data_IF_383276394218
#
_entry.id   IF_383276394218
#
_cell.length_a   1.000
_cell.length_b   1.000
_cell.length_c   1.000
_cell.angle_alpha   90.00
_cell.angle_beta   90.00
_cell.angle_gamma   90.00
#
_symmetry.space_group_name_H-M   'P 1'
#
loop_
_entity.id
_entity.type
_entity.pdbx_description
1 polymer ?
#
# COMPACT_ATOMS: atom_id res chain seq x y z
N UNK A 1 3.90 -34.15 0.95
CA UNK A 1 2.26 -33.40 1.52
C UNK A 1 3.27 -31.81 1.14
N UNK A 2 2.62 -31.15 1.06
CA UNK A 2 1.15 -31.27 -0.18
C UNK A 2 1.45 -30.83 -1.72
N UNK A 3 0.86 -31.46 -2.56
CA UNK A 3 0.72 -31.01 -3.80
C UNK A 3 -0.57 -30.75 -4.09
N UNK A 4 -0.98 -29.32 -4.86
CA UNK A 4 -2.16 -29.24 -5.59
C UNK A 4 -2.47 -30.34 -7.05
N UNK A 5 -3.19 -31.22 -6.74
CA UNK A 5 -3.42 -31.45 -8.22
C UNK A 5 -5.30 -30.66 -8.62
N UNK A 6 -4.83 -30.07 -9.47
CA UNK A 6 -6.26 -29.71 -10.32
C UNK A 6 -6.72 -30.59 -11.22
N UNK A 7 -7.53 -31.27 -11.04
CA UNK A 7 -8.86 -32.58 -12.11
C UNK A 7 -9.62 -31.80 -12.84
N UNK A 8 -9.50 -31.58 -14.07
CA UNK A 8 -10.88 -31.24 -14.93
C UNK A 8 -11.10 -31.78 -15.73
N UNK A 9 -12.27 -32.56 -15.74
CA UNK A 9 -12.80 -33.51 -16.11
C UNK A 9 -12.73 -33.67 -17.87
N UNK A 10 -12.02 -34.16 -18.73
CA UNK A 10 -12.20 -35.50 -19.80
C UNK A 10 -12.99 -34.95 -21.30
N UNK A 11 -12.31 -34.49 -22.44
CA UNK A 11 -13.04 -35.91 -23.72
C UNK A 11 -11.73 -35.84 -24.73
N UNK A 12 -11.78 -37.51 -24.38
CA UNK A 12 -11.55 -38.23 -26.00
C UNK A 12 -10.32 -38.03 -27.22
N UNK A 13 -9.34 -38.84 -26.86
CA UNK A 13 -8.64 -38.77 -27.88
C UNK A 13 -7.63 -39.41 -27.71
N UNK A 14 -7.21 -40.72 -28.05
CA UNK A 14 -5.61 -41.62 -27.67
C UNK A 14 -4.65 -39.91 -28.10
N UNK A 15 -4.00 -39.40 -26.98
CA UNK A 15 -2.93 -38.65 -27.26
C UNK A 15 -2.04 -39.70 -27.00
N UNK A 16 -1.01 -39.97 -27.52
CA UNK A 16 0.65 -40.62 -27.87
C UNK A 16 1.09 -39.72 -26.53
N UNK A 17 0.95 -40.23 -25.25
CA UNK A 17 1.86 -39.23 -24.21
C UNK A 17 3.29 -39.45 -24.44
N UNK A 18 3.20 -37.78 -25.67
CA UNK A 18 4.78 -37.67 -26.31
C UNK A 18 5.47 -37.70 -24.34
N UNK A 19 6.56 -38.84 -24.42
CA UNK A 19 7.62 -38.67 -22.78
C UNK A 19 8.05 -37.42 -23.08
N UNK A 20 7.64 -36.55 -22.26
CA UNK A 20 8.27 -35.19 -22.26
C UNK A 20 9.55 -35.27 -21.27
N UNK A 21 10.35 -35.32 -22.60
CA UNK A 21 11.79 -35.09 -21.45
C UNK A 21 12.02 -33.76 -21.31
N UNK A 22 12.58 -34.23 -19.76
CA UNK A 22 12.97 -32.53 -19.06
C UNK A 22 13.79 -32.95 -18.23
N UNK A 23 15.31 -32.15 -17.81
CA UNK A 23 16.30 -32.05 -17.08
C UNK A 23 15.50 -31.38 -15.61
N UNK A 24 15.87 -32.37 -14.65
CA UNK A 24 15.36 -32.30 -13.24
C UNK A 24 17.22 -31.19 -12.92
N UNK A 25 16.91 -29.91 -12.89
CA UNK A 25 17.43 -29.13 -12.44
C UNK A 25 17.47 -28.57 -10.92
N UNK A 26 18.41 -29.00 -10.28
CA UNK A 26 18.56 -28.75 -8.64
C UNK A 26 19.65 -27.34 -8.41
N UNK A 27 19.31 -26.11 -8.14
CA UNK A 27 19.81 -25.48 -8.20
C UNK A 27 20.32 -25.19 -6.47
N UNK A 28 21.78 -24.60 -6.52
CA UNK A 28 22.14 -24.57 -5.29
C UNK A 28 21.61 -23.09 -4.81
N UNK A 29 21.13 -23.21 -3.76
CA UNK A 29 20.57 -21.64 -3.20
C UNK A 29 21.65 -21.24 -2.23
N UNK A 30 21.93 -19.71 -2.08
CA UNK A 30 22.36 -18.99 -1.24
C UNK A 30 21.60 -18.29 -0.18
N UNK A 31 21.49 -19.27 0.95
CA UNK A 31 20.76 -18.98 2.04
C UNK A 31 21.16 -17.40 2.52
N UNK A 32 22.11 -16.64 2.72
CA UNK A 32 22.90 -15.81 3.54
C UNK A 32 23.40 -14.80 3.15
N UNK A 33 23.55 -14.80 1.61
CA UNK A 33 23.16 -13.03 0.83
C UNK A 33 22.51 -12.66 1.59
N UNK A 34 22.47 -11.64 1.18
CA UNK A 34 21.05 -10.27 1.07
C UNK A 34 21.57 -9.55 -0.04
N UNK A 35 20.80 -9.61 -0.90
CA UNK A 35 20.98 -8.82 -1.97
C UNK A 35 19.69 -7.69 -1.79
N UNK A 36 20.26 -6.22 -1.86
CA UNK A 36 19.09 -5.22 -1.74
C UNK A 36 18.76 -4.78 -3.63
N UNK A 37 17.42 -5.55 -4.05
CA UNK A 37 17.31 -5.39 -5.62
C UNK A 37 16.10 -4.37 -5.08
N UNK A 38 15.87 -3.25 -6.05
CA UNK A 38 14.93 -2.40 -6.09
C UNK A 38 13.57 -2.87 -6.21
N UNK A 39 12.36 -2.50 -5.80
CA UNK A 39 10.72 -3.84 -5.34
C UNK A 39 11.19 -4.63 -5.15
N UNK A 40 12.10 -5.31 -4.42
CA UNK A 40 12.23 -7.02 -4.24
C UNK A 40 13.04 -6.84 -3.29
N UNK A 41 13.05 -7.66 -1.87
CA UNK A 41 13.13 -8.04 -0.67
C UNK A 41 12.70 -7.35 0.58
N UNK A 42 12.97 -7.14 1.32
CA UNK A 42 12.38 -7.21 2.55
C UNK A 42 12.26 -5.44 3.46
N UNK A 43 10.80 -4.75 3.74
CA UNK A 43 10.72 -3.22 4.42
C UNK A 43 10.97 -4.07 5.68
N UNK A 44 11.38 -2.65 5.91
CA UNK A 44 10.87 -2.52 7.54
C UNK A 44 9.58 -1.95 7.91
N UNK A 45 8.30 -2.54 8.57
CA UNK A 45 6.71 -1.93 8.10
C UNK A 45 6.81 -0.93 9.61
N UNK A 46 7.19 0.15 9.10
CA UNK A 46 6.79 1.11 10.12
C UNK A 46 5.40 1.59 10.40
N UNK A 47 5.01 1.91 11.57
CA UNK A 47 4.04 2.39 11.60
C UNK A 47 4.48 3.94 12.35
N UNK A 48 3.76 5.03 12.07
CA UNK A 48 3.55 6.50 11.71
C UNK A 48 4.15 7.03 13.84
N UNK A 49 3.83 6.10 14.85
CA UNK A 49 4.61 6.46 15.91
C UNK A 49 5.33 7.01 16.24
N UNK A 50 6.47 7.05 15.15
CA UNK A 50 7.42 7.28 15.33
C UNK A 50 9.06 7.52 16.73
N UNK A 51 8.48 6.11 17.00
CA UNK A 51 9.31 5.11 18.39
C UNK A 51 10.51 5.16 17.73
N UNK A 52 11.73 5.93 18.62
CA UNK A 52 13.47 6.18 18.30
C UNK A 52 13.77 4.44 17.98
N UNK A 53 13.34 3.57 19.32
CA UNK A 53 13.49 2.27 19.58
C UNK A 53 13.30 1.41 18.32
N UNK A 54 12.29 1.82 17.31
CA UNK A 54 11.91 1.10 16.32
C UNK A 54 13.12 0.58 15.55
N UNK A 55 14.43 1.03 15.13
CA UNK A 55 15.62 1.11 14.58
C UNK A 55 16.18 -0.31 14.93
N UNK A 56 16.54 -0.49 16.22
CA UNK A 56 16.74 -1.61 17.05
C UNK A 56 16.26 -2.27 16.97
N UNK A 57 15.56 -2.81 16.67
CA UNK A 57 14.33 -4.33 16.69
C UNK A 57 15.48 -5.37 15.91
N UNK A 58 15.58 -6.47 16.83
CA UNK A 58 16.66 -7.78 16.80
C UNK A 58 15.03 -8.52 16.56
N UNK A 59 15.91 -9.43 15.92
CA UNK A 59 15.45 -10.74 15.41
C UNK A 59 16.61 -11.93 15.45
N UNK A 60 15.89 -13.23 15.50
CA UNK A 60 16.89 -14.41 15.73
C UNK A 60 17.06 -14.92 14.07
N UNK A 61 17.83 -14.85 13.46
CA UNK A 61 17.80 -16.26 12.17
C UNK A 61 18.53 -17.20 12.22
N UNK A 62 17.27 -18.20 12.38
CA UNK A 62 18.03 -19.97 12.06
C UNK A 62 19.18 -20.32 10.84
N UNK A 63 18.81 -18.84 9.67
CA UNK A 63 19.28 -19.87 8.72
C UNK A 63 21.24 -18.96 8.69
N UNK A 64 20.97 -17.73 9.57
CA UNK A 64 22.59 -17.35 9.80
C UNK A 64 23.02 -17.36 11.54
N UNK A 65 22.33 -18.17 12.03
CA UNK A 65 22.50 -18.85 13.32
C UNK A 65 23.16 -17.51 14.48
N UNK A 66 22.43 -16.43 13.78
CA UNK A 66 22.53 -15.36 15.11
C UNK A 66 21.18 -14.24 15.05
N UNK A 67 21.16 -13.46 15.77
CA UNK A 67 20.52 -12.32 15.82
C UNK A 67 20.78 -11.28 15.55
N UNK A 68 20.28 -10.31 14.14
CA UNK A 68 20.49 -9.25 13.57
C UNK A 68 19.13 -8.14 13.62
N UNK A 69 19.65 -6.67 13.32
CA UNK A 69 19.02 -6.00 13.19
C UNK A 69 18.40 -5.93 12.10
N UNK A 70 16.58 -5.52 12.33
CA UNK A 70 16.18 -5.49 10.98
C UNK A 70 16.03 -4.47 9.57
N UNK A 71 17.18 -3.30 10.33
CA UNK A 71 17.58 -2.58 9.41
C UNK A 71 18.48 -2.55 8.80
N UNK A 72 19.50 -3.55 8.71
CA UNK A 72 20.47 -4.33 8.19
C UNK A 72 20.37 -4.61 6.64
N UNK A 73 19.21 -5.78 6.87
CA UNK A 73 18.58 -6.34 6.09
C UNK A 73 17.08 -5.60 5.11
N UNK A 74 16.71 -4.42 5.71
CA UNK A 74 15.73 -4.35 4.83
C UNK A 74 16.32 -3.51 3.17
N UNK A 75 15.25 -3.61 2.31
CA UNK A 75 15.29 -2.85 1.28
C UNK A 75 14.45 -1.21 1.26
N UNK A 76 13.72 -0.89 2.73
CA UNK A 76 12.82 0.25 2.68
C UNK A 76 12.17 0.61 3.82
N UNK A 77 12.22 1.37 4.33
CA UNK A 77 11.03 1.58 5.64
C UNK A 77 9.95 2.20 4.94
N UNK A 78 9.09 0.72 5.13
CA UNK A 78 7.78 0.97 4.47
C UNK A 78 6.83 2.06 5.64
N UNK A 79 6.06 2.87 5.40
CA UNK A 79 5.21 3.81 6.54
C UNK A 79 3.91 3.57 5.78
N UNK A 80 2.99 2.83 6.48
CA UNK A 80 1.55 2.53 6.08
C UNK A 80 0.59 3.09 7.17
N UNK A 81 0.22 4.13 6.83
CA UNK A 81 -0.63 4.63 8.00
C UNK A 81 -2.16 5.57 7.28
N UNK A 82 -2.57 6.46 8.36
CA UNK A 82 -3.99 6.95 8.12
C UNK A 82 -3.25 8.20 7.36
N UNK A 83 -4.54 8.80 6.36
CA UNK A 83 -4.20 9.92 5.42
C UNK A 83 -4.67 10.89 6.57
N UNK A 84 -5.49 11.16 7.49
CA UNK A 84 -5.11 12.28 8.50
C UNK A 84 -3.67 11.98 9.14
N UNK A 85 -3.12 11.01 9.50
CA UNK A 85 -1.96 11.25 9.85
C UNK A 85 -0.62 12.36 9.30
N UNK A 86 -1.01 12.09 7.92
CA UNK A 86 -0.29 12.71 7.28
C UNK A 86 -0.49 14.14 6.89
N UNK A 87 -2.21 14.52 6.75
CA UNK A 87 -2.37 15.69 6.18
C UNK A 87 -3.61 15.42 7.33
N UNK A 88 -3.80 16.03 8.48
CA UNK A 88 -4.75 16.40 9.70
C UNK A 88 -5.57 17.40 9.48
N UNK A 89 -4.94 18.61 8.76
CA UNK A 89 -5.48 20.13 8.52
C UNK A 89 -5.82 20.32 7.10
N UNK A 90 -6.81 20.78 6.01
CA UNK A 90 -6.01 21.41 4.97
C UNK A 90 -5.00 22.24 4.85
N UNK A 91 -3.58 22.21 3.90
CA UNK A 91 -2.52 22.51 3.23
C UNK A 91 -2.01 22.32 4.73
N UNK A 92 -1.96 21.33 5.71
CA UNK A 92 -1.02 21.09 6.64
C UNK A 92 -0.38 19.75 6.77
N UNK A 93 0.49 19.65 6.48
CA UNK A 93 1.41 18.13 5.88
C UNK A 93 2.08 17.96 6.95
N UNK A 94 1.70 17.28 7.51
CA UNK A 94 2.49 16.63 9.10
C UNK A 94 4.34 16.31 8.77
N UNK A 95 4.88 15.41 7.94
CA UNK A 95 5.90 15.19 7.09
C UNK A 95 7.06 16.16 7.07
N UNK A 96 6.38 17.61 6.94
CA UNK A 96 7.25 18.92 6.96
C UNK A 96 7.59 19.65 8.64
N UNK A 97 6.25 18.92 9.45
CA UNK A 97 6.53 19.61 11.04
C UNK A 97 7.79 18.38 11.83
N UNK A 98 8.84 18.80 12.40
CA UNK A 98 9.73 18.20 13.00
C UNK A 98 8.79 17.93 14.63
N UNK A 99 7.77 18.50 14.54
CA UNK A 99 7.26 17.79 16.15
C UNK A 99 6.58 16.77 16.14
N UNK A 100 5.99 16.35 14.51
CA UNK A 100 5.36 14.87 13.94
C UNK A 100 5.91 13.75 14.48
N UNK A 101 5.17 12.84 14.80
CA UNK A 101 5.96 11.45 15.02
C UNK A 101 5.94 10.86 13.28
N UNK A 102 5.61 11.54 12.54
CA UNK A 102 5.60 10.47 11.03
C UNK A 102 6.77 12.13 10.87
N UNK A 103 7.23 12.50 10.86
CA UNK A 103 8.32 13.27 10.61
C UNK A 103 9.36 12.68 11.19
N UNK A 104 9.57 12.74 12.56
CA UNK A 104 10.70 11.68 13.41
C UNK A 104 10.79 10.08 12.65
N UNK A 105 9.62 9.49 12.36
CA UNK A 105 9.92 8.19 10.97
C UNK A 105 10.63 8.49 10.31
N UNK A 106 10.38 9.14 9.28
CA UNK A 106 10.70 9.74 7.71
C UNK A 106 12.85 9.99 8.24
N UNK A 107 12.62 11.32 9.11
CA UNK A 107 13.76 11.51 9.23
C UNK A 107 14.83 10.26 9.85
N UNK A 108 14.76 9.71 10.76
CA UNK A 108 15.01 8.76 10.89
C UNK A 108 15.55 7.58 10.60
N UNK A 109 14.59 7.33 8.99
CA UNK A 109 14.89 6.01 7.82
C UNK A 109 16.43 7.01 7.06
N UNK A 110 15.65 8.01 6.58
CA UNK A 110 16.83 8.66 6.32
C UNK A 110 18.57 9.18 6.48
N UNK A 111 18.68 9.52 7.90
CA UNK A 111 19.83 9.65 8.47
C UNK A 111 20.32 8.26 8.67
N UNK A 112 20.03 7.00 8.24
CA UNK A 112 20.05 6.05 8.39
C UNK A 112 20.52 5.55 6.93
N UNK A 113 20.28 6.09 6.18
CA UNK A 113 20.49 5.79 4.63
C UNK A 113 19.41 4.81 4.11
N UNK A 114 18.03 4.60 4.71
CA UNK A 114 17.03 3.40 4.51
C UNK A 114 16.39 4.47 3.75
N UNK A 115 16.10 4.07 2.34
CA UNK A 115 14.64 5.30 1.67
C UNK A 115 13.54 5.21 1.88
N UNK A 116 12.18 5.58 1.85
CA UNK A 116 10.95 5.13 2.46
C UNK A 116 10.50 4.73 1.18
N UNK A 117 9.00 3.82 1.78
CA UNK A 117 7.56 3.89 1.07
C UNK A 117 6.62 3.96 1.80
N UNK A 118 5.49 4.72 1.32
CA UNK A 118 4.47 4.72 1.24
C UNK A 118 3.22 4.02 1.37
N UNK A 119 2.75 3.91 2.04
CA UNK A 119 1.16 3.89 1.73
C UNK A 119 0.03 4.57 2.67
N UNK A 120 -0.87 5.40 2.47
CA UNK A 120 -2.03 6.04 2.60
C UNK A 120 -3.05 5.23 2.60
N UNK A 121 -4.21 5.39 3.95
CA UNK A 121 -5.38 4.55 3.96
C UNK A 121 -6.37 5.85 4.43
N UNK A 122 -7.19 5.67 3.32
CA UNK A 122 -8.21 6.80 3.86
C UNK A 122 -9.62 5.88 4.03
N UNK A 123 -10.02 4.35 3.86
CA UNK A 123 -11.00 3.89 4.23
C UNK A 123 -11.24 3.80 6.20
N UNK A 124 -12.49 3.94 6.80
CA UNK A 124 -12.51 4.14 8.12
C UNK A 124 -12.88 2.40 8.67
N UNK A 125 -13.62 1.89 7.75
CA UNK A 125 -14.70 0.97 7.94
C UNK A 125 -14.07 -0.38 9.22
N UNK A 126 -12.38 -0.71 9.36
CA UNK A 126 -12.02 -1.68 10.15
C UNK A 126 -10.60 -0.84 11.16
N UNK A 127 -10.39 0.20 10.31
CA UNK A 127 -9.11 1.00 11.17
C UNK A 127 -9.23 2.08 12.07
N UNK A 128 -10.26 2.79 12.09
CA UNK A 128 -10.75 3.97 13.07
C UNK A 128 -10.72 5.54 11.70
N UNK A 129 -11.26 6.75 12.01
CA UNK A 129 -10.99 7.18 11.50
C UNK A 129 -9.88 7.82 10.55
N UNK A 130 -10.03 7.80 8.75
CA UNK A 130 -8.59 7.78 8.48
C UNK A 130 -8.47 8.81 7.83
N UNK A 131 -9.46 9.05 6.88
CA UNK A 131 -9.66 10.27 6.11
C UNK A 131 -9.56 11.59 7.42
N UNK A 132 -9.09 12.86 7.12
CA UNK A 132 -9.10 13.78 7.92
C UNK A 132 -10.65 14.59 7.65
N UNK A 133 -11.01 14.97 9.06
CA UNK A 133 -12.49 15.42 9.27
C UNK A 133 -12.77 16.57 7.87
N UNK A 134 -11.92 17.01 8.04
CA UNK A 134 -12.09 18.54 7.17
C UNK A 134 -12.37 18.28 5.62
N UNK A 135 -12.42 16.98 4.86
CA UNK A 135 -12.50 16.54 3.33
C UNK A 135 -13.91 16.68 3.70
N UNK A 136 -14.39 16.03 4.74
CA UNK A 136 -16.28 15.83 5.06
C UNK A 136 -17.08 16.98 5.51
N UNK A 137 -15.84 18.16 6.04
CA UNK A 137 -16.75 19.36 6.60
C UNK A 137 -16.82 19.85 5.22
N UNK A 138 -15.59 19.85 4.12
CA UNK A 138 -15.60 20.60 3.22
C UNK A 138 -16.61 19.84 2.32
N UNK A 139 -17.96 18.73 2.18
CA UNK A 139 -18.64 18.17 1.92
C UNK A 139 -18.29 17.31 1.25
N UNK A 140 -17.31 15.98 1.39
CA UNK A 140 -17.48 14.97 0.91
C UNK A 140 -18.44 13.84 1.42
N UNK A 141 -19.39 13.00 0.46
CA UNK A 141 -19.98 11.95 0.77
C UNK A 141 -19.21 10.77 1.23
N UNK A 142 -19.68 10.35 2.08
CA UNK A 142 -19.09 9.22 3.07
C UNK A 142 -20.24 8.33 3.67
N UNK A 143 -19.89 6.95 3.92
CA UNK A 143 -20.65 6.09 4.58
C UNK A 143 -20.13 5.39 5.59
N UNK A 144 -20.79 4.88 6.67
CA UNK A 144 -20.61 4.32 7.99
C UNK A 144 -20.97 2.74 8.22
N UNK A 145 -19.84 1.96 8.10
CA UNK A 145 -20.15 0.59 7.99
C UNK A 145 -20.63 -0.13 8.94
N UNK A 146 -20.34 0.42 10.39
CA UNK A 146 -21.05 0.01 11.56
C UNK A 146 -21.14 1.18 12.61
N UNK A 147 -22.53 1.41 12.78
CA UNK A 147 -23.10 2.63 13.50
C UNK A 147 -22.45 2.63 14.70
N UNK A 148 -22.21 1.47 15.45
CA UNK A 148 -21.80 1.63 16.81
C UNK A 148 -19.76 2.26 16.92
N UNK A 149 -19.37 2.61 15.75
CA UNK A 149 -18.74 3.41 15.08
C UNK A 149 -18.45 4.64 14.18
N UNK A 150 -19.35 5.46 14.70
CA UNK A 150 -19.31 6.86 13.84
C UNK A 150 -18.77 7.62 13.43
N UNK A 151 -17.37 7.22 14.07
CA UNK A 151 -16.28 8.26 13.42
C UNK A 151 -15.53 7.52 12.34
N UNK A 152 -16.09 6.25 11.98
CA UNK A 152 -15.52 5.43 11.00
C UNK A 152 -15.75 6.08 10.02
N UNK A 153 -16.00 7.03 9.22
CA UNK A 153 -16.23 7.72 8.04
C UNK A 153 -15.33 6.57 7.07
N UNK A 154 -15.96 6.42 5.75
CA UNK A 154 -15.01 6.20 4.60
C UNK A 154 -15.85 6.97 3.13
N UNK A 155 -15.08 7.52 3.07
CA UNK A 155 -15.09 8.32 1.76
C UNK A 155 -15.69 7.44 0.52
N UNK A 156 -17.00 8.27 -0.08
CA UNK A 156 -17.76 7.85 -1.38
C UNK A 156 -16.25 8.12 -2.50
N UNK A 157 -16.11 6.92 -3.43
CA UNK A 157 -15.21 7.27 -4.25
C UNK A 157 -15.58 8.15 -5.47
N UNK A 158 -16.45 8.30 -5.74
CA UNK A 158 -17.05 8.78 -6.81
C UNK A 158 -16.95 10.30 -6.70
N UNK A 159 -16.70 10.95 -5.68
CA UNK A 159 -17.37 11.98 -4.86
C UNK A 159 -16.37 13.27 -5.81
N UNK A 160 -16.44 13.82 -5.83
CA UNK A 160 -15.22 15.02 -6.47
C UNK A 160 -14.80 15.96 -5.51
N UNK A 161 -15.11 16.05 -4.50
CA UNK A 161 -14.75 16.78 -3.05
C UNK A 161 -13.26 16.18 -2.94
N UNK A 162 -13.91 14.83 -1.95
CA UNK A 162 -13.10 13.24 -1.82
C UNK A 162 -11.54 13.49 -2.81
N UNK A 163 -12.35 13.39 -4.00
CA UNK A 163 -10.86 13.00 -5.10
C UNK A 163 -10.12 14.21 -5.24
N UNK A 164 -10.95 15.59 -5.17
CA UNK A 164 -10.03 16.62 -4.92
C UNK A 164 -9.02 16.62 -4.08
N UNK A 165 -9.24 16.76 -2.90
CA UNK A 165 -8.30 16.62 -1.60
C UNK A 165 -7.68 15.15 -1.58
N UNK A 166 -8.19 14.42 -2.01
CA UNK A 166 -6.93 13.03 -1.96
C UNK A 166 -6.13 13.28 -3.30
N UNK A 167 -6.58 13.75 -4.01
CA UNK A 167 -5.50 14.44 -5.49
C UNK A 167 -4.18 15.30 -4.78
N UNK A 168 -4.32 16.32 -3.94
CA UNK A 168 -3.88 17.72 -3.65
C UNK A 168 -3.03 17.24 -2.49
N UNK A 169 -3.27 15.72 -1.79
CA UNK A 169 -2.60 15.09 -0.68
C UNK A 169 -1.21 14.67 -1.43
N UNK A 170 -1.81 13.79 -2.57
CA UNK A 170 -0.86 13.25 -3.39
C UNK A 170 0.57 13.82 -4.62
N UNK A 171 -0.24 15.28 -4.61
CA UNK A 171 0.60 16.35 -5.50
C UNK A 171 1.49 16.82 -4.52
N UNK A 172 1.20 16.82 -3.10
CA UNK A 172 1.83 17.60 -2.05
C UNK A 172 3.20 16.52 -1.70
N UNK A 173 2.66 15.09 -1.75
CA UNK A 173 3.32 14.51 -1.45
C UNK A 173 4.33 14.31 -2.13
N UNK A 174 4.05 14.35 -3.42
CA UNK A 174 5.10 13.71 -4.74
C UNK A 174 6.20 15.14 -4.76
N UNK A 175 6.00 16.50 -3.98
CA UNK A 175 7.02 17.76 -3.99
C UNK A 175 8.06 17.34 -2.69
N UNK A 176 7.96 16.74 -1.97
CA UNK A 176 8.80 16.30 -1.38
C UNK A 176 9.35 14.59 -1.57
N UNK A 177 8.79 13.72 -2.18
CA UNK A 177 9.25 12.35 -2.07
C UNK A 177 9.63 12.01 -3.58
N UNK A 178 9.21 12.58 -4.72
CA UNK A 178 9.23 12.20 -6.06
C UNK A 178 10.73 12.06 -5.88
N UNK A 179 11.64 11.00 -5.60
CA UNK A 179 12.81 11.35 -5.69
C UNK A 179 13.40 10.52 -5.45
N UNK A 180 14.33 9.55 -6.30
CA UNK A 180 13.96 7.61 -6.36
C UNK A 180 15.59 7.54 -5.36
N UNK A 181 16.58 8.86 -5.01
CA UNK A 181 17.50 8.75 -3.78
C UNK A 181 16.86 8.57 -2.45
N UNK A 182 15.74 8.89 -2.27
CA UNK A 182 14.99 9.20 -1.09
C UNK A 182 13.75 8.54 -0.79
N UNK A 183 13.07 7.98 -1.87
CA UNK A 183 11.60 6.65 -1.54
C UNK A 183 12.13 5.87 -2.74
N UNK A 184 11.89 4.82 -2.21
CA UNK A 184 11.58 3.36 -2.63
C UNK A 184 10.70 3.08 -3.51
N UNK A 185 10.00 3.30 -3.26
CA UNK A 185 8.47 3.56 -3.95
C UNK A 185 7.42 3.78 -3.24
N UNK A 186 6.11 4.13 -4.08
CA UNK A 186 4.53 4.42 -3.58
C UNK A 186 4.03 3.10 -3.47
N UNK A 187 3.15 2.90 -2.94
CA UNK A 187 1.70 1.85 -2.75
C UNK A 187 0.99 2.75 -3.24
N UNK A 188 0.47 2.99 -4.87
CA UNK A 188 -0.17 4.11 -5.55
C UNK A 188 -2.04 3.57 -5.21
N UNK A 189 -2.58 2.35 -4.53
CA UNK A 189 -3.51 2.15 -4.30
C UNK A 189 -4.30 2.83 -3.04
N UNK A 190 -4.25 2.65 -2.11
CA UNK A 190 -4.57 3.52 -0.46
C UNK A 190 -6.07 3.03 -1.29
N UNK A 191 -6.90 2.55 -1.45
CA UNK A 191 -8.52 2.01 -2.16
C UNK A 191 -8.54 0.78 -0.85
N UNK A 192 -9.66 0.51 -0.64
CA UNK A 192 -10.55 -0.68 0.23
C UNK A 192 -9.90 -0.72 1.52
N UNK A 193 -9.78 -1.75 2.44
CA UNK A 193 -9.68 -2.06 3.79
C UNK A 193 -8.18 -1.89 3.62
N UNK A 194 -7.25 -1.50 4.49
CA UNK A 194 -6.08 -1.24 5.08
C UNK A 194 -5.30 -0.63 3.97
N UNK A 195 -5.98 0.18 2.66
CA UNK A 195 -5.28 0.55 1.70
C UNK A 195 -4.82 -0.86 0.73
N UNK A 196 -5.16 -1.73 0.59
CA UNK A 196 -4.54 -3.27 0.26
C UNK A 196 -5.50 -3.62 -0.93
N UNK A 197 -6.21 -2.47 -1.43
CA UNK A 197 -7.46 -3.03 -2.65
C UNK A 197 -8.00 -4.18 -2.45
N UNK A 198 -8.31 -4.95 -1.52
CA UNK A 198 -9.61 -5.76 -0.88
C UNK A 198 -10.54 -5.14 -0.74
N UNK A 199 -11.70 -5.56 -0.59
CA UNK A 199 -13.32 -5.65 -0.12
C UNK A 199 -13.09 -3.77 -0.64
N UNK A 200 -12.73 -3.29 -2.18
CA UNK A 200 -13.02 -1.71 -2.46
C UNK A 200 -14.30 -1.85 -2.63
N UNK A 201 -15.27 -0.68 -2.45
CA UNK A 201 -16.53 -0.54 -2.10
C UNK A 201 -16.75 0.69 -3.12
N UNK A 202 -17.01 0.60 -4.25
CA UNK A 202 -16.72 1.40 -5.89
C UNK A 202 -17.73 2.63 -5.81
N UNK A 203 -18.84 2.44 -5.21
CA UNK A 203 -20.06 3.44 -5.55
C UNK A 203 -20.34 3.41 -3.85
N UNK A 204 -21.48 4.45 -3.93
CA UNK A 204 -22.03 4.73 -2.53
C UNK A 204 -22.99 3.53 -2.39
N UNK A 205 -22.88 2.86 -1.12
CA UNK A 205 -23.58 2.05 -0.97
C UNK A 205 -25.10 2.05 -0.21
N UNK A 206 -25.40 3.60 0.36
CA UNK A 206 -26.35 4.40 0.53
C UNK A 206 -27.05 4.68 -0.63
N UNK A 207 -26.53 4.86 -1.59
CA UNK A 207 -27.35 5.74 -2.49
C UNK A 207 -27.10 5.26 -3.93
N UNK A 208 -26.69 4.15 -4.38
CA UNK A 208 -26.20 3.73 -5.63
C UNK A 208 -26.60 4.68 -7.11
N UNK A 209 -26.00 4.74 -8.15
CA UNK A 209 -26.12 5.36 -9.04
C UNK A 209 -26.68 4.58 -10.36
N UNK A 210 -27.05 3.58 -9.69
CA UNK A 210 -27.84 2.41 -11.17
C UNK A 210 -26.34 2.72 -12.10
N UNK A 211 -25.29 3.02 -11.92
CA UNK A 211 -24.30 2.42 -13.37
C UNK A 211 -23.90 1.32 -13.68
N UNK A 212 -23.28 0.85 -14.14
CA UNK A 212 -22.70 -0.35 -14.82
C UNK A 212 -21.88 -0.39 -13.58
N UNK A 213 -21.42 -1.56 -12.45
CA UNK A 213 -20.38 -1.54 -11.46
C UNK A 213 -19.05 -1.56 -11.99
N UNK A 214 -18.91 -2.25 -13.25
CA UNK A 214 -17.81 -2.43 -14.33
C UNK A 214 -17.30 -1.21 -14.66
N UNK A 215 -18.53 0.34 -14.96
CA UNK A 215 -17.05 1.13 -15.59
C UNK A 215 -16.98 1.96 -14.41
N UNK A 216 -17.83 2.28 -13.40
CA UNK A 216 -17.53 2.38 -11.95
C UNK A 216 -15.88 2.39 -11.65
N UNK A 217 -15.70 0.86 -11.77
CA UNK A 217 -14.18 0.12 -11.51
C UNK A 217 -12.99 0.61 -12.05
N UNK A 218 -13.18 0.62 -13.38
CA UNK A 218 -12.66 1.47 -14.48
C UNK A 218 -12.26 2.61 -14.07
N UNK A 219 -13.41 3.84 -13.98
CA UNK A 219 -13.24 4.74 -13.77
C UNK A 219 -12.45 5.42 -12.60
N UNK A 220 -12.83 4.62 -10.96
CA UNK A 220 -11.74 4.55 -9.84
C UNK A 220 -10.46 4.12 -10.03
N UNK A 221 -10.34 3.26 -10.69
CA UNK A 221 -8.86 2.80 -11.31
C UNK A 221 -7.97 3.66 -12.37
N UNK A 222 -8.81 4.28 -13.24
CA UNK A 222 -7.82 5.27 -13.86
C UNK A 222 -7.81 6.24 -13.41
N UNK A 223 -8.80 7.18 -12.60
CA UNK A 223 -8.33 8.43 -11.70
C UNK A 223 -7.47 7.86 -10.83
N UNK A 224 -7.45 6.98 -9.90
CA UNK A 224 -6.15 6.81 -8.76
C UNK A 224 -4.90 6.77 -9.47
N UNK A 225 -5.24 5.71 -10.69
CA UNK A 225 -4.00 5.24 -11.16
C UNK A 225 -3.11 6.91 -11.70
N UNK A 226 -3.87 7.82 -12.76
CA UNK A 226 -3.49 9.00 -12.84
C UNK A 226 -3.15 10.11 -11.89
N UNK A 227 -3.78 9.98 -10.98
CA UNK A 227 -3.17 10.71 -9.95
C UNK A 227 -1.70 10.15 -9.31
N UNK A 228 -1.29 9.18 -9.25
CA UNK A 228 0.00 8.71 -9.04
C UNK A 228 0.62 9.09 -10.00
N UNK A 229 0.65 8.70 -11.13
CA UNK A 229 1.69 8.24 -12.09
C UNK A 229 1.61 9.48 -12.95
N UNK A 230 0.99 10.69 -12.48
CA UNK A 230 0.98 12.00 -12.79
C UNK A 230 2.20 12.78 -11.93
N UNK A 231 2.19 12.32 -10.40
CA UNK A 231 2.65 13.38 -9.93
C UNK A 231 4.07 12.38 -9.36
N UNK A 232 4.50 11.43 -9.19
CA UNK A 232 5.08 10.28 -9.30
C UNK A 232 5.79 9.91 -10.73
N UNK A 233 6.79 10.70 -10.90
CA UNK A 233 7.73 10.09 -12.23
C UNK A 233 9.25 9.63 -12.51
N UNK A 234 10.02 9.63 -11.04
CA UNK A 234 10.97 9.28 -11.12
C UNK A 234 11.94 7.94 -10.63
N UNK A 235 10.73 7.35 -10.03
CA UNK A 235 10.55 5.54 -9.29
C UNK A 235 9.35 4.50 -10.06
N UNK A 236 9.53 3.49 -9.89
CA UNK A 236 8.09 2.51 -9.84
C UNK A 236 7.13 2.95 -9.08
N UNK A 237 6.03 2.78 -9.45
CA UNK A 237 4.35 2.63 -8.75
C UNK A 237 3.83 1.27 -8.34
N UNK A 238 3.50 0.84 -7.12
CA UNK A 238 3.29 -0.46 -6.61
C UNK A 238 2.04 -0.07 -6.29
N UNK A 239 0.72 -1.20 -7.66
CA UNK A 239 -0.51 -1.25 -6.77
C UNK A 239 -0.72 -2.47 -6.43
N UNK A 240 -1.11 -2.81 -5.06
CA UNK A 240 -1.57 -3.93 -4.52
C UNK A 240 -3.06 -4.56 -5.19
N UNK A 241 -2.96 -5.90 -5.76
CA UNK A 241 -4.34 -6.26 -6.43
C UNK A 241 -4.29 -7.34 -5.62
N UNK A 242 -5.85 -7.54 -4.98
CA UNK A 242 -6.33 -8.80 -3.92
C UNK A 242 -6.92 -9.73 -5.07
N UNK A 243 -6.50 -10.70 -5.45
CA UNK A 243 -6.65 -11.89 -5.91
C UNK A 243 -7.82 -11.52 -7.30
N UNK A 244 -8.69 -10.50 -7.59
CA UNK A 244 -9.06 -9.86 -8.90
C UNK A 244 -8.35 -8.41 -8.91
N UNK A 245 -8.47 -7.57 -10.02
CA UNK A 245 -8.56 -6.54 -10.15
C UNK A 245 -9.64 -6.03 -9.88
N UNK A 246 -10.62 -5.29 -9.03
CA UNK A 246 -11.70 -5.71 -8.78
C UNK A 246 -12.59 -5.41 -9.81
#
# INVERSE_FOLDING_TARGET
MLCFLAVSCKKEGADTERALSGTLVKPSYNRSAMFRNPLNGWVMYASASGNPSYWDTQFYVPDLGKTVKAIDYASACYIRTSWRTFNPVDGVYAWRDPSTAIYKMIKGAQDKGLPIAFRIVGNGRDQGANTPQFVFDAGAKYYVANASFPDRKTPVLQDPVFRKYYSKLIEELAKDFNDLNKTSFVDAYGLGLWGEGHSVIYEDPNNPSGQNIEAIKEEVVDWISDVYSKNFTTFPLLINYHRVVG
#
